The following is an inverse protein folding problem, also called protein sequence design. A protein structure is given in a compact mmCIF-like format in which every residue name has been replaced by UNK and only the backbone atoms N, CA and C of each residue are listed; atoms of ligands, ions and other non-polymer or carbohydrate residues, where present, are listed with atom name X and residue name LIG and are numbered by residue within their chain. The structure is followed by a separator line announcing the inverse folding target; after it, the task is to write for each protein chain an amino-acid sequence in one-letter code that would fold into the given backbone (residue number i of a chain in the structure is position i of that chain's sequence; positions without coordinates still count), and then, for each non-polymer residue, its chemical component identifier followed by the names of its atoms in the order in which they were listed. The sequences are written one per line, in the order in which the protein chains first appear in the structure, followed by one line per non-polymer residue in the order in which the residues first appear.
data_IF_585229244080
#
_entry.id   IF_585229244080
#
_cell.length_a   1.000
_cell.length_b   1.000
_cell.length_c   1.000
_cell.angle_alpha   90.00
_cell.angle_beta   90.00
_cell.angle_gamma   90.00
#
_symmetry.space_group_name_H-M   'P 1'
#
loop_
_entity.id
_entity.type
_entity.pdbx_description
1 polymer ?
#
# COMPACT_ATOMS: atom_id res chain seq x y z
N UNK A 1 4.30 -13.41 8.70
CA UNK A 1 4.37 -12.07 8.69
C UNK A 1 3.34 -11.36 7.62
N UNK A 2 2.52 -10.61 7.63
CA UNK A 2 1.54 -9.93 7.07
C UNK A 2 1.97 -8.78 6.78
N UNK A 3 2.39 -8.33 4.98
CA UNK A 3 3.02 -6.99 4.73
C UNK A 3 1.87 -6.31 4.13
N UNK A 4 1.43 -5.26 3.93
CA UNK A 4 0.47 -4.18 3.08
C UNK A 4 1.84 -3.41 2.02
N UNK A 5 1.46 -3.76 0.95
CA UNK A 5 2.26 -2.75 0.21
C UNK A 5 0.98 -1.80 -0.39
N UNK A 6 0.81 -0.41 0.09
CA UNK A 6 0.05 0.68 -0.66
C UNK A 6 0.16 1.39 -1.47
N UNK A 7 -0.51 1.35 -2.96
CA UNK A 7 -0.19 2.21 -3.85
C UNK A 7 -1.37 3.25 -3.89
N UNK A 8 -1.40 4.42 -3.55
CA UNK A 8 -2.25 5.74 -3.70
C UNK A 8 -2.04 6.15 -5.23
N UNK A 9 -3.21 6.35 -5.53
CA UNK A 9 -3.19 6.69 -7.18
C UNK A 9 -4.05 7.75 -7.38
N UNK A 10 -4.49 8.64 -8.11
CA UNK A 10 -4.61 9.96 -8.59
C UNK A 10 -6.19 10.05 -8.36
N UNK A 11 -6.70 8.78 -9.21
CA UNK A 11 -8.52 8.49 -8.76
C UNK A 11 -7.95 6.96 -9.66
N UNK A 12 -9.37 6.13 -9.19
CA UNK A 12 -9.53 5.44 -10.09
C UNK A 12 -9.68 5.40 -11.80
N UNK A 13 -9.38 3.99 -12.03
CA UNK A 13 -9.38 4.20 -13.56
C UNK A 13 -8.54 3.07 -13.88
N UNK A 14 -7.94 2.27 -15.20
CA UNK A 14 -7.41 1.51 -15.86
C UNK A 14 -6.06 1.39 -15.83
N UNK A 15 -5.61 2.95 -15.46
CA UNK A 15 -4.39 3.12 -15.32
C UNK A 15 -3.73 3.07 -14.01
N UNK A 16 -4.51 3.22 -12.78
CA UNK A 16 -4.14 2.49 -11.66
C UNK A 16 -3.69 1.38 -11.19
N UNK A 17 -2.13 1.27 -11.83
CA UNK A 17 -1.94 -0.12 -11.69
C UNK A 17 -0.45 0.04 -10.40
N UNK A 18 -0.86 -1.05 -9.78
CA UNK A 18 0.49 -0.77 -8.82
C UNK A 18 1.57 -1.23 -8.95
N UNK A 19 2.08 -1.03 -10.26
CA UNK A 19 3.18 -2.25 -10.63
C UNK A 19 4.09 -2.05 -10.04
N UNK A 20 5.05 -1.26 -9.04
CA UNK A 20 6.22 -0.97 -8.11
C UNK A 20 5.56 -2.22 -6.92
N UNK A 21 4.72 -2.00 -6.44
CA UNK A 21 4.16 -2.76 -5.22
C UNK A 21 4.13 -4.60 -5.89
N UNK A 22 3.51 -4.56 -6.85
CA UNK A 22 3.45 -6.05 -7.63
C UNK A 22 4.65 -6.62 -7.81
N UNK A 23 5.90 -6.15 -8.44
CA UNK A 23 6.94 -6.94 -8.69
C UNK A 23 8.14 -6.65 -7.31
N UNK A 24 7.78 -6.19 -6.41
CA UNK A 24 8.08 -6.34 -5.07
C UNK A 24 7.19 -7.55 -3.64
N UNK A 25 5.89 -7.47 -4.16
CA UNK A 25 5.24 -9.07 -4.05
C UNK A 25 5.68 -10.35 -4.47
N UNK A 26 5.90 -9.74 -5.51
CA UNK A 26 6.41 -11.10 -6.79
C UNK A 26 8.27 -11.41 -6.38
N UNK A 27 8.58 -11.05 -6.10
CA UNK A 27 10.34 -10.74 -5.80
C UNK A 27 10.30 -11.38 -3.87
N UNK A 28 9.13 -10.86 -3.54
CA UNK A 28 9.53 -11.92 -1.87
C UNK A 28 8.78 -12.46 -1.98
N UNK A 29 7.58 -13.33 -2.33
CA UNK A 29 7.35 -14.52 -2.15
C UNK A 29 8.18 -15.60 -2.88
N UNK A 30 9.29 -14.64 -4.33
CA UNK A 30 10.05 -15.40 -4.97
C UNK A 30 11.62 -16.03 -3.64
N UNK A 31 11.90 -14.90 -2.96
CA UNK A 31 13.24 -15.15 -2.35
C UNK A 31 12.19 -16.11 -0.73
N UNK A 32 11.41 -15.72 -0.21
CA UNK A 32 10.87 -16.05 1.00
C UNK A 32 9.55 -16.89 1.30
N UNK A 33 9.06 -17.37 -0.10
CA UNK A 33 7.94 -18.35 -0.26
C UNK A 33 6.81 -17.96 0.47
N UNK A 34 6.12 -18.28 1.24
CA UNK A 34 4.83 -18.47 2.96
C UNK A 34 5.57 -17.33 3.90
N UNK A 35 6.71 -17.22 4.12
CA UNK A 35 7.27 -16.34 5.35
C UNK A 35 6.34 -14.97 5.79
N UNK A 36 6.48 -14.52 3.81
CA UNK A 36 6.11 -12.70 4.04
C UNK A 36 4.86 -13.14 2.97
N UNK A 37 3.71 -12.90 3.99
CA UNK A 37 2.20 -12.66 3.16
C UNK A 37 2.11 -11.28 2.83
N UNK A 38 2.02 -11.32 1.70
CA UNK A 38 1.96 -9.65 1.11
C UNK A 38 0.28 -9.01 0.43
N UNK A 39 -0.13 -8.45 0.65
CA UNK A 39 -1.31 -8.14 0.02
C UNK A 39 -1.15 -6.35 -0.71
N UNK A 40 -1.32 -6.53 -2.02
CA UNK A 40 -1.42 -5.05 -2.38
C UNK A 40 -2.99 -4.37 -2.48
N UNK A 41 -2.72 -2.79 -1.90
CA UNK A 41 -4.00 -2.31 -1.41
C UNK A 41 -3.80 -0.91 -2.43
N UNK A 42 -4.56 -0.76 -3.27
CA UNK A 42 -5.04 0.48 -3.61
C UNK A 42 -6.05 1.25 -3.26
N UNK A 43 -5.36 2.67 -2.85
CA UNK A 43 -5.69 3.70 -2.40
C UNK A 43 -6.26 5.14 -3.12
N UNK A 44 -6.47 5.85 -2.80
CA UNK A 44 -6.72 7.34 -3.78
C UNK A 44 -6.89 8.19 -3.72
N UNK A 45 -6.32 9.59 -3.82
CA UNK A 45 -5.85 11.05 -3.57
C UNK A 45 -7.01 11.17 -3.13
N UNK A 46 -8.54 11.07 -3.29
CA UNK A 46 -9.71 12.06 -2.85
C UNK A 46 -10.02 11.19 -1.39
N UNK A 47 -9.58 10.16 -0.78
CA UNK A 47 -9.74 9.76 0.32
C UNK A 47 -8.62 10.38 0.97
N UNK A 48 -9.34 10.36 2.44
CA UNK A 48 -8.64 10.96 3.83
C UNK A 48 -7.59 10.28 4.20
N UNK A 49 -6.80 10.24 5.35
CA UNK A 49 -5.78 9.44 6.15
C UNK A 49 -6.31 8.56 6.74
N UNK A 50 -7.40 9.28 7.01
CA UNK A 50 -8.11 7.81 8.45
C UNK A 50 -8.54 6.84 7.57
N UNK A 51 -9.32 7.28 6.16
CA UNK A 51 -10.32 6.00 5.63
C UNK A 51 -9.19 5.24 4.71
N UNK A 52 -8.20 5.80 4.59
CA UNK A 52 -6.95 4.44 4.15
C UNK A 52 -6.32 3.83 5.39
N UNK A 53 -5.80 4.52 6.68
CA UNK A 53 -5.49 3.89 7.68
C UNK A 53 -6.11 2.76 7.89
N UNK A 54 -7.90 2.42 8.31
CA UNK A 54 -8.61 2.32 8.12
C UNK A 54 -8.51 0.73 7.59
N UNK A 55 -8.52 1.11 6.11
CA UNK A 55 -8.37 0.12 4.88
C UNK A 55 -7.38 -0.59 5.17
N UNK A 56 -5.60 0.03 5.10
CA UNK A 56 -4.84 -0.64 6.16
C UNK A 56 -4.61 -1.78 7.17
N UNK A 57 -5.31 -1.30 8.14
CA UNK A 57 -5.65 -1.55 9.40
C UNK A 57 -6.35 -3.08 9.41
N UNK A 58 -7.75 -3.08 8.45
CA UNK A 58 -8.16 -3.96 8.26
C UNK A 58 -8.15 -5.57 7.85
N UNK A 59 -7.09 -5.05 7.03
CA UNK A 59 -6.07 -6.44 7.11
C UNK A 59 -5.36 -6.98 8.43
N UNK A 60 -5.32 -6.28 9.57
CA UNK A 60 -4.46 -6.75 10.58
C UNK A 60 -2.89 -6.95 9.71
N UNK A 61 -1.85 -5.59 9.38
CA UNK A 61 -0.80 -6.09 9.28
C UNK A 61 0.45 -6.00 10.24
N UNK A 62 1.24 -6.64 9.80
CA UNK A 62 2.52 -6.43 10.95
C UNK A 62 3.13 -5.46 10.34
N UNK A 63 3.39 -5.03 9.10
CA UNK A 63 4.42 -4.23 8.41
C UNK A 63 4.05 -3.79 7.29
N UNK A 64 4.02 -2.11 6.68
CA UNK A 64 3.33 -0.92 5.85
C UNK A 64 4.21 -0.52 5.10
N UNK A 65 4.25 -1.23 4.00
CA UNK A 65 5.40 -0.17 3.06
C UNK A 65 4.21 1.07 1.65
N UNK A 66 4.89 2.17 1.73
CA UNK A 66 3.96 2.67 1.31
C UNK A 66 5.11 2.93 -0.50
N UNK A 67 4.44 3.33 -1.25
CA UNK A 67 4.70 3.48 -2.64
C UNK A 67 4.43 4.67 -2.99
N UNK A 68 5.64 5.74 -2.56
CA UNK A 68 5.45 6.80 -2.44
C UNK A 68 6.19 7.49 -3.19
N UNK A 69 5.38 8.72 -4.27
CA UNK A 69 5.75 9.52 -5.12
C UNK A 69 5.90 10.83 -5.01
N UNK A 70 6.15 11.92 -5.40
CA UNK A 70 6.06 13.56 -5.36
C UNK A 70 4.55 13.70 -5.31
N UNK A 71 3.52 13.25 -6.05
CA UNK A 71 2.04 13.53 -6.26
C UNK A 71 1.54 12.92 -4.76
N UNK A 72 1.93 12.14 -4.47
CA UNK A 72 1.02 11.59 -3.18
C UNK A 72 1.91 11.70 -1.73
N UNK A 73 2.89 12.10 -1.74
CA UNK A 73 3.75 12.09 -0.50
C UNK A 73 3.48 12.82 0.27
N UNK A 74 2.53 13.98 0.49
CA UNK A 74 1.68 14.44 1.48
C UNK A 74 0.48 13.46 1.86
N UNK A 75 -0.27 12.74 1.61
CA UNK A 75 -1.30 11.83 1.67
C UNK A 75 -0.39 10.97 2.14
N UNK A 76 0.36 10.38 1.90
CA UNK A 76 1.10 9.08 2.36
C UNK A 76 2.22 9.00 4.14
N UNK A 77 2.18 10.73 4.29
CA UNK A 77 3.00 11.18 5.34
C UNK A 77 1.56 11.38 6.95
N UNK A 78 0.58 11.74 5.97
CA UNK A 78 -0.81 12.13 6.67
C UNK A 78 -1.31 10.37 7.47
N UNK A 79 -0.98 9.63 6.06
CA UNK A 79 -1.72 8.28 6.69
C UNK A 79 -0.51 7.49 7.47
N UNK A 80 1.00 8.21 7.65
CA UNK A 80 1.85 6.87 8.74
C UNK A 80 1.59 7.36 9.96
N UNK A 81 1.34 8.88 10.03
CA UNK A 81 0.88 9.52 11.56
C UNK A 81 -0.07 8.83 12.01
N UNK A 82 -1.30 8.04 11.50
CA UNK A 82 -2.19 8.05 12.00
C UNK A 82 -2.76 6.47 11.95
N UNK A 83 -1.55 5.63 11.63
CA UNK A 83 -1.00 4.15 11.50
C UNK A 83 -0.89 3.98 13.10
#
# INVERSE_FOLDING_TARGET
MKLVLAAIHIKPSSRAMPLGPAMLAAALRRIFGEEIHTRILNLFMNQTASECADRILASDPDHVGFSMYLWNRDLTLEIASVL
#
